data_IF_394807049750
#
_entry.id   IF_394807049750
#
_cell.length_a   1.000
_cell.length_b   1.000
_cell.length_c   1.000
_cell.angle_alpha   90.00
_cell.angle_beta   90.00
_cell.angle_gamma   90.00
#
_symmetry.space_group_name_H-M   'P 1'
#
loop_
_entity.id
_entity.type
_entity.pdbx_description
1 polymer ?
#
# COMPACT_ATOMS: atom_id res chain seq x y z
N UNK A 1 -5.73 -17.54 18.81
CA UNK A 1 -5.48 -16.76 17.07
C UNK A 1 -5.82 -15.22 17.24
N UNK A 2 -5.16 -14.31 16.70
CA UNK A 2 -5.21 -12.92 16.49
C UNK A 2 -6.39 -12.74 15.62
N UNK A 3 -7.38 -11.90 16.00
CA UNK A 3 -8.25 -11.88 15.04
C UNK A 3 -7.92 -10.82 13.85
N UNK A 4 -7.96 -11.45 12.36
CA UNK A 4 -7.79 -10.73 11.47
C UNK A 4 -8.62 -9.74 11.24
N UNK A 5 -8.52 -8.25 11.29
CA UNK A 5 -9.28 -6.64 11.30
C UNK A 5 -9.03 -6.76 9.82
N UNK A 6 -10.24 -6.59 9.42
CA UNK A 6 -10.61 -5.97 7.90
C UNK A 6 -10.95 -4.79 8.20
N UNK A 7 -10.03 -3.89 7.33
CA UNK A 7 -10.43 -2.66 6.94
C UNK A 7 -10.84 -2.07 5.69
N UNK A 8 -11.76 -1.47 5.47
CA UNK A 8 -11.86 -1.05 3.87
C UNK A 8 -11.09 0.58 3.85
N UNK A 9 -10.07 0.33 2.53
CA UNK A 9 -9.68 1.81 2.27
C UNK A 9 -10.40 2.41 1.32
N UNK A 10 -10.35 3.91 2.33
CA UNK A 10 -10.81 4.90 1.88
C UNK A 10 -9.68 5.72 0.51
N UNK A 11 -8.56 5.81 1.07
CA UNK A 11 -7.85 6.41 0.61
C UNK A 11 -6.43 5.71 0.63
N UNK A 12 -5.51 6.21 0.16
CA UNK A 12 -3.93 5.76 0.50
C UNK A 12 -2.94 6.75 0.21
N UNK A 13 -1.72 6.56 0.46
CA UNK A 13 -0.83 7.12 -0.37
C UNK A 13 0.66 6.87 0.10
N UNK A 14 1.68 6.47 -0.75
CA UNK A 14 3.06 6.37 -0.66
C UNK A 14 4.19 7.25 -0.93
N UNK A 15 4.97 6.80 0.28
CA UNK A 15 6.43 7.35 0.42
C UNK A 15 7.44 7.20 0.47
N UNK A 16 8.33 7.38 -0.72
CA UNK A 16 9.51 6.36 -0.51
C UNK A 16 11.05 7.18 0.32
N UNK A 17 11.82 5.88 0.70
CA UNK A 17 12.96 6.76 1.31
C UNK A 17 13.61 7.21 0.73
N UNK A 18 15.08 8.18 0.68
CA UNK A 18 15.66 8.74 -0.31
C UNK A 18 16.40 8.08 -0.91
N UNK A 19 16.67 7.02 -0.46
CA UNK A 19 17.94 5.68 -1.00
C UNK A 19 16.80 4.62 -2.46
N UNK A 20 15.19 4.55 -2.02
CA UNK A 20 14.57 3.63 -2.66
C UNK A 20 14.42 2.07 -2.11
N UNK A 21 14.80 1.74 -1.40
CA UNK A 21 14.87 0.49 -0.17
C UNK A 21 13.45 0.38 0.44
N UNK A 22 12.75 1.52 0.78
CA UNK A 22 11.48 1.13 1.52
C UNK A 22 10.61 1.96 1.11
N UNK A 23 8.95 1.52 0.97
CA UNK A 23 8.05 2.66 0.91
C UNK A 23 7.03 2.27 2.26
N UNK A 24 7.07 3.80 2.88
CA UNK A 24 5.87 3.95 3.88
C UNK A 24 4.47 3.84 2.97
N UNK A 25 3.69 3.00 2.98
CA UNK A 25 2.17 3.30 3.03
C UNK A 25 1.45 3.54 4.14
N UNK A 26 0.84 4.32 3.84
CA UNK A 26 -0.20 5.46 4.69
C UNK A 26 -1.88 5.14 4.50
N UNK A 27 -2.49 4.05 4.86
CA UNK A 27 -3.68 3.91 4.60
C UNK A 27 -4.86 4.53 5.14
N UNK A 28 -5.61 5.13 4.64
CA UNK A 28 -6.54 5.87 5.46
C UNK A 28 -7.94 5.10 5.26
N UNK A 29 -8.78 4.77 6.15
CA UNK A 29 -9.75 3.94 6.33
C UNK A 29 -11.76 4.47 5.94
N UNK A 30 -12.29 3.52 5.99
CA UNK A 30 -13.84 4.30 5.38
C UNK A 30 -14.14 4.78 7.12
N UNK A 31 -13.41 4.44 8.37
CA UNK A 31 -13.68 4.76 9.56
C UNK A 31 -12.62 4.16 10.76
N UNK A 32 -12.31 4.91 11.60
CA UNK A 32 -10.62 4.32 12.49
C UNK A 32 -9.72 5.13 12.07
N UNK A 33 -8.94 4.80 13.03
CA UNK A 33 -7.52 5.62 12.78
C UNK A 33 -6.84 5.17 11.59
N UNK A 34 -6.09 6.11 10.64
CA UNK A 34 -5.44 6.10 9.53
C UNK A 34 -4.37 5.00 10.59
N UNK A 35 -3.27 3.87 9.40
CA UNK A 35 -2.30 3.07 9.76
C UNK A 35 -1.14 2.94 8.74
N UNK A 36 0.32 3.52 9.12
CA UNK A 36 1.08 3.06 8.53
C UNK A 36 1.88 1.90 8.47
N UNK A 37 2.31 1.52 7.12
CA UNK A 37 3.17 -0.01 7.14
C UNK A 37 4.58 0.62 6.42
N UNK A 38 5.85 -0.34 6.41
CA UNK A 38 6.58 -0.24 5.57
C UNK A 38 6.82 -1.44 4.98
N UNK A 39 6.80 -0.75 3.82
CA UNK A 39 6.55 -2.08 2.40
C UNK A 39 7.68 -1.92 1.94
N UNK A 40 8.92 -3.25 2.24
CA UNK A 40 10.17 -3.41 1.09
C UNK A 40 9.87 -3.40 0.06
N UNK A 41 10.54 -2.73 -0.94
CA UNK A 41 11.15 -2.62 -2.65
C UNK A 41 10.41 -4.07 -3.00
N UNK A 42 11.25 -6.04 -2.50
CA UNK A 42 10.51 -6.65 -3.16
C UNK A 42 9.34 -7.28 -2.96
N UNK A 43 8.36 -6.71 -2.29
CA UNK A 43 7.19 -6.90 -1.89
C UNK A 43 6.20 -5.93 -3.00
N UNK A 44 6.99 -4.46 -3.28
CA UNK A 44 6.13 -3.57 -3.99
C UNK A 44 6.46 -4.32 -5.70
N UNK A 45 7.54 -4.27 -6.20
CA UNK A 45 7.98 -5.35 -7.39
C UNK A 45 7.09 -6.27 -7.31
N UNK A 46 6.73 -7.50 -6.62
CA UNK A 46 6.05 -8.33 -6.39
C UNK A 46 4.69 -7.69 -6.62
N UNK A 47 4.01 -7.01 -5.83
CA UNK A 47 2.44 -6.19 -6.22
C UNK A 47 2.33 -6.10 -7.46
N UNK A 48 3.78 -5.03 -7.61
CA UNK A 48 3.24 -4.51 -9.64
C UNK A 48 3.37 -5.52 -10.61
N UNK A 49 4.01 -6.66 -10.61
CA UNK A 49 3.73 -7.79 -11.14
C UNK A 49 2.37 -8.51 -11.34
N UNK A 50 1.44 -8.46 -9.65
CA UNK A 50 1.03 -9.44 -10.21
C UNK A 50 -0.76 -9.12 -9.34
N UNK A 51 -0.60 -7.38 -9.39
CA UNK A 51 -1.98 -6.28 -9.21
C UNK A 51 -2.62 -6.09 -10.52
N UNK A 52 -3.71 -6.57 -10.71
CA UNK A 52 -4.31 -5.84 -11.61
C UNK A 52 -4.46 -4.51 -12.46
N UNK A 53 -4.52 -4.51 -13.88
CA UNK A 53 -4.18 -3.27 -14.09
C UNK A 53 -5.56 -2.89 -14.48
N UNK A 54 -6.01 -1.73 -13.90
CA UNK A 54 -7.40 -0.72 -14.60
C UNK A 54 -7.16 -0.93 -16.08
N UNK A 55 -8.40 -1.10 -16.67
CA UNK A 55 -9.08 -1.00 -17.69
C UNK A 55 -9.94 0.22 -18.47
N UNK A 56 -10.42 0.31 -17.45
CA UNK A 56 -11.57 1.31 -17.18
C UNK A 56 -11.07 2.93 -17.03
N UNK A 57 -11.16 3.35 -18.32
CA UNK A 57 -10.74 5.03 -18.63
C UNK A 57 -11.33 5.95 -17.92
N UNK A 58 -12.44 5.52 -17.28
CA UNK A 58 -13.43 7.02 -16.71
C UNK A 58 -13.31 6.46 -14.73
N UNK A 59 -12.75 5.56 -14.82
CA UNK A 59 -11.95 5.28 -13.41
C UNK A 59 -11.90 6.80 -12.24
N UNK A 60 -12.31 6.67 -11.62
CA UNK A 60 -12.46 8.42 -10.70
C UNK A 60 -11.04 7.90 -9.81
N UNK A 61 -10.11 8.54 -9.60
CA UNK A 61 -8.79 8.10 -8.41
C UNK A 61 -10.03 8.62 -7.04
N UNK A 62 -9.43 8.03 -5.88
CA UNK A 62 -9.54 7.73 -4.67
C UNK A 62 -9.82 9.19 -4.09
N UNK A 63 -10.89 9.73 -3.63
CA UNK A 63 -10.92 11.04 -2.80
C UNK A 63 -10.01 11.21 -1.22
N UNK A 64 -9.50 12.44 -1.23
CA UNK A 64 -9.09 13.06 -0.03
C UNK A 64 -7.79 12.01 0.57
N UNK A 65 -7.10 12.27 -0.08
CA UNK A 65 -5.51 11.30 0.00
C UNK A 65 -5.25 11.76 1.47
N UNK A 66 -4.44 10.62 2.22
CA UNK A 66 -3.91 11.18 3.46
C UNK A 66 -2.56 11.62 3.26
N UNK A 67 -2.01 12.71 4.48
CA UNK A 67 -0.43 12.94 4.26
C UNK A 67 0.41 12.27 4.56
N UNK A 68 1.49 11.84 4.46
CA UNK A 68 2.44 11.41 5.19
C UNK A 68 3.38 12.83 5.44
N UNK A 69 3.73 12.31 7.07
CA UNK A 69 4.58 13.73 7.48
C UNK A 69 5.58 12.46 8.26
N UNK A 70 6.63 13.86 8.23
CA UNK A 70 8.04 13.21 9.16
C UNK A 70 8.05 12.45 10.00
N UNK A 71 6.67 12.83 10.86
CA UNK A 71 6.39 11.83 12.38
C UNK A 71 6.27 10.56 11.83
N UNK A 72 5.28 10.09 10.79
CA UNK A 72 5.55 8.85 10.35
C UNK A 72 6.42 8.27 10.20
N UNK A 73 7.51 8.70 9.11
CA UNK A 73 8.87 7.98 9.14
C UNK A 73 9.15 7.33 10.15
N UNK A 74 9.34 8.63 11.53
CA UNK A 74 10.22 8.47 12.37
C UNK A 74 9.55 7.57 13.79
N UNK A 75 8.41 7.00 12.94
CA UNK A 75 7.45 6.19 14.36
C UNK A 75 7.88 4.54 14.37
N UNK A 76 9.02 4.86 15.58
CA UNK A 76 9.09 3.36 15.46
C UNK A 76 8.33 2.13 15.49
N UNK A 77 6.48 2.37 16.00
CA UNK A 77 5.62 1.27 15.84
C UNK A 77 5.15 0.89 14.74
N UNK A 78 5.23 1.69 13.70
CA UNK A 78 5.05 1.29 12.19
C UNK A 78 6.01 -0.22 11.83
N UNK A 79 4.73 -0.92 11.89
CA UNK A 79 5.49 -2.41 11.45
C UNK A 79 6.08 -2.79 10.03
N UNK A 80 6.68 -3.25 9.58
CA UNK A 80 7.29 -3.72 8.38
C UNK A 80 6.37 -5.10 7.62
N UNK A 81 6.15 -5.38 6.81
CA UNK A 81 5.80 -5.96 5.64
C UNK A 81 6.62 -7.08 5.14
N UNK A 82 6.31 -8.15 5.72
CA UNK A 82 6.84 -9.66 5.49
C UNK A 82 6.58 -10.00 3.86
N UNK A 83 5.36 -10.20 4.02
CA UNK A 83 4.69 -10.74 2.65
C UNK A 83 3.11 -10.31 2.47
N UNK A 84 2.97 -10.24 1.55
CA UNK A 84 1.56 -9.92 1.19
C UNK A 84 0.60 -11.24 0.08
N UNK A 85 -0.84 -11.63 0.57
CA UNK A 85 -1.61 -12.49 0.00
C UNK A 85 -2.58 -11.63 -0.18
N UNK A 86 -3.11 -11.30 -1.97
CA UNK A 86 -4.09 -10.94 -2.71
C UNK A 86 -5.24 -11.92 -2.48
N UNK A 87 -6.15 -11.98 -2.87
CA UNK A 87 -7.13 -12.48 -3.33
C UNK A 87 -8.22 -11.06 -3.89
N UNK A 88 -8.56 -11.43 -5.24
CA UNK A 88 -9.03 -10.71 -5.86
C UNK A 88 -10.65 -10.90 -6.01
N UNK A 89 -11.59 -9.84 -6.30
CA UNK A 89 -13.17 -9.93 -6.08
C UNK A 89 -13.60 -8.97 -7.09
N UNK A 90 -14.28 -9.18 -7.74
CA UNK A 90 -15.19 -8.64 -9.15
C UNK A 90 -14.78 -6.67 -9.10
N UNK A 91 -15.06 -6.12 -8.34
CA UNK A 91 -14.79 -4.44 -7.58
C UNK A 91 -13.48 -4.48 -6.97
N UNK A 92 -12.90 -4.86 -5.83
CA UNK A 92 -12.17 -4.89 -4.82
C UNK A 92 -10.96 -6.11 -4.95
N UNK A 93 -9.69 -5.66 -4.36
CA UNK A 93 -9.08 -6.96 -3.71
C UNK A 93 -8.61 -6.56 -2.05
N UNK A 94 -8.75 -7.78 -2.07
CA UNK A 94 -8.65 -8.26 -0.15
C UNK A 94 -6.88 -8.17 -0.24
N UNK A 95 -6.34 -7.55 0.35
CA UNK A 95 -4.69 -7.33 0.39
C UNK A 95 -4.34 -8.07 1.75
N UNK A 96 -3.71 -9.32 2.66
CA UNK A 96 -3.54 -9.27 3.63
C UNK A 96 -1.91 -9.28 4.11
N UNK A 97 -1.23 -8.41 4.44
CA UNK A 97 0.11 -8.16 4.92
C UNK A 97 0.26 -8.70 6.48
N UNK A 98 1.44 -9.73 6.31
CA UNK A 98 2.12 -10.41 7.06
C UNK A 98 2.86 -9.26 7.90
N UNK A 99 3.22 -8.90 8.90
CA UNK A 99 3.55 -7.95 10.14
C UNK A 99 4.81 -7.76 10.94
N UNK A 100 5.98 -8.10 10.97
CA UNK A 100 6.73 -8.44 11.91
C UNK A 100 6.84 -8.11 13.39
N UNK A 101 6.05 -7.31 13.85
CA UNK A 101 5.95 -6.89 15.11
C UNK A 101 4.26 -6.95 15.49
N UNK A 102 3.71 -6.85 14.85
CA UNK A 102 1.95 -6.34 15.27
C UNK A 102 1.02 -7.72 14.69
N UNK A 103 -0.29 -7.58 14.61
CA UNK A 103 -1.18 -8.71 14.06
C UNK A 103 -0.94 -8.34 12.70
N UNK A 104 -1.63 -9.14 12.13
CA UNK A 104 -1.42 -8.44 10.29
C UNK A 104 -2.70 -7.85 9.48
N UNK A 105 -2.33 -6.67 8.88
CA UNK A 105 -3.46 -6.17 8.69
C UNK A 105 -3.74 -6.63 7.15
N UNK A 106 -5.34 -6.87 7.02
CA UNK A 106 -6.19 -6.47 5.77
C UNK A 106 -6.73 -5.57 5.51
N UNK A 107 -6.26 -5.63 4.57
CA UNK A 107 -6.96 -4.29 3.45
C UNK A 107 -7.84 -4.70 2.52
N UNK A 108 -9.14 -3.89 2.66
CA UNK A 108 -9.95 -3.91 1.51
C UNK A 108 -10.19 -3.11 0.26
N UNK A 109 -9.29 -2.89 -1.01
CA UNK A 109 -9.34 -2.02 -1.88
C UNK A 109 -10.23 -1.74 -2.93
N UNK A 110 -10.99 -1.43 -3.31
CA UNK A 110 -11.57 -1.06 -4.21
C UNK A 110 -10.48 -0.91 -5.59
N UNK A 111 -11.56 -1.14 -6.94
CA UNK A 111 -10.64 -0.38 -8.41
C UNK A 111 -9.60 0.37 -7.94
N UNK A 112 -10.37 1.67 -7.58
CA UNK A 112 -9.88 3.18 -7.67
C UNK A 112 -8.48 3.09 -6.94
N UNK A 113 -8.81 2.36 -5.81
CA UNK A 113 -7.46 2.82 -4.49
C UNK A 113 -6.28 1.56 -5.26
N UNK A 114 -7.14 0.30 -5.96
CA UNK A 114 -5.96 -0.62 -6.56
C UNK A 114 -4.62 0.10 -7.74
N UNK A 115 -5.71 0.84 -8.61
CA UNK A 115 -4.78 1.62 -9.86
C UNK A 115 -4.24 2.58 -9.41
N UNK A 116 -4.71 3.39 -8.07
CA UNK A 116 -3.74 4.80 -7.37
C UNK A 116 -2.39 3.89 -6.74
N UNK A 117 -2.62 2.50 -5.83
CA UNK A 117 -2.04 1.86 -5.57
C UNK A 117 -0.72 1.80 -6.88
N UNK A 118 -0.97 1.11 -8.01
CA UNK A 118 0.08 0.56 -8.87
C UNK A 118 0.83 2.11 -9.38
N UNK A 119 0.07 2.92 -9.39
CA UNK A 119 0.48 3.97 -10.27
C UNK A 119 1.95 4.72 -9.61
N UNK A 120 1.67 4.69 -8.02
CA UNK A 120 2.46 5.20 -7.06
C UNK A 120 4.14 4.44 -6.88
N UNK A 121 3.78 2.92 -7.22
CA UNK A 121 4.54 1.99 -7.43
C UNK A 121 5.36 1.96 -8.76
N UNK A 122 4.64 2.33 -9.78
CA UNK A 122 5.29 2.54 -10.84
C UNK A 122 6.03 3.63 -10.99
N UNK A 123 5.64 4.98 -10.29
CA UNK A 123 6.89 5.67 -10.13
C UNK A 123 7.99 5.80 -9.41
N UNK A 124 7.56 5.07 -8.55
CA UNK A 124 8.92 4.51 -7.43
C UNK A 124 9.84 3.62 -7.88
N UNK A 125 9.11 2.66 -9.02
CA UNK A 125 9.94 1.70 -9.85
C UNK A 125 10.66 2.23 -10.96
N UNK A 126 10.37 3.22 -11.54
CA UNK A 126 10.94 4.50 -12.59
C UNK A 126 12.52 5.09 -11.51
N UNK A 127 12.00 5.55 -10.39
CA UNK A 127 12.75 6.37 -9.53
C UNK A 127 14.21 5.31 -9.74
N UNK A 128 13.58 4.22 -9.14
CA UNK A 128 14.67 2.83 -8.55
C UNK A 128 15.76 2.87 -10.35
N UNK A 129 14.79 2.81 -11.30
CA UNK A 129 15.48 2.62 -12.43
C UNK A 129 16.57 3.64 -12.91
N UNK A 130 16.28 4.49 -12.61
CA UNK A 130 16.82 6.16 -12.93
C UNK A 130 18.24 6.31 -11.64
N UNK A 131 18.15 5.28 -11.11
CA UNK A 131 19.49 5.67 -9.70
C UNK A 131 20.37 4.67 -10.29
N UNK A 132 20.08 3.70 -11.45
CA UNK A 132 21.71 3.81 -12.56
C UNK A 132 22.63 2.43 -11.93
N UNK A 133 22.25 1.21 -12.22
CA UNK A 133 23.07 -0.33 -12.45
C UNK A 133 23.05 -0.20 -13.95
#
# INVERSE_FOLDING_TARGET
MKQAVIRQVKSMYLSCDPIGNLLLAKFSFEGGKDACVFIPASVVFWLLAHLPVNQDPELLPPPNLPHVLPEDWDDVVNPRVLSVQCKQFDDAIRMTMELDRTANLTVLLNRSNVELMRQMMEGYRGDLMDLGF
#
